data_IF_501834967638
#
_entry.id   IF_501834967638
#
_cell.length_a   1.000
_cell.length_b   1.000
_cell.length_c   1.000
_cell.angle_alpha   90.00
_cell.angle_beta   90.00
_cell.angle_gamma   90.00
#
_symmetry.space_group_name_H-M   'P 1'
#
loop_
_entity.id
_entity.type
_entity.pdbx_description
1 polymer ?
#
# COMPACT_ATOMS: atom_id res chain seq x y z
N UNK A 1 -20.07 5.40 -11.19
CA UNK A 1 -18.88 5.92 -11.90
C UNK A 1 -17.68 4.97 -11.44
N UNK A 2 -17.28 4.01 -12.29
CA UNK A 2 -16.24 3.19 -12.23
C UNK A 2 -15.12 4.12 -11.77
N UNK A 3 -14.52 3.82 -10.39
CA UNK A 3 -13.26 4.78 -10.05
C UNK A 3 -12.16 3.86 -10.44
N UNK A 4 -11.39 4.18 -11.54
CA UNK A 4 -10.00 3.84 -11.84
C UNK A 4 -9.03 3.93 -11.00
N UNK A 5 -8.32 2.62 -10.42
CA UNK A 5 -7.22 2.75 -9.56
C UNK A 5 -6.02 3.81 -9.60
N UNK A 6 -6.61 5.00 -10.77
CA UNK A 6 -5.59 6.17 -11.00
C UNK A 6 -3.98 5.62 -10.10
N UNK A 7 -3.35 4.50 -10.78
CA UNK A 7 -1.94 4.05 -9.95
C UNK A 7 -1.32 4.14 -10.88
N UNK A 8 -1.28 3.88 -11.91
CA UNK A 8 -0.68 3.74 -13.55
C UNK A 8 0.53 3.03 -13.30
N UNK A 9 -0.26 1.50 -13.31
CA UNK A 9 0.39 0.33 -13.07
C UNK A 9 -0.38 -0.44 -13.93
N UNK A 10 0.37 -1.76 -14.64
CA UNK A 10 -0.79 -3.08 -15.35
C UNK A 10 -1.21 -3.62 -14.33
N UNK A 11 -2.33 -4.52 -14.99
CA UNK A 11 -2.98 -5.70 -13.74
C UNK A 11 -2.03 -6.57 -14.02
N UNK A 12 -0.51 -7.01 -14.61
CA UNK A 12 -0.06 -8.25 -14.63
C UNK A 12 0.92 -7.68 -13.39
N UNK A 13 1.56 -6.35 -13.57
CA UNK A 13 1.68 -6.10 -12.12
C UNK A 13 1.14 -6.27 -10.99
N UNK A 14 0.12 -5.45 -10.79
CA UNK A 14 -0.72 -5.67 -9.60
C UNK A 14 -0.88 -7.13 -9.23
N UNK A 15 -1.03 -8.15 -9.96
CA UNK A 15 -1.35 -9.91 -10.02
C UNK A 15 0.38 -9.70 -9.10
N UNK A 16 1.04 -9.58 -9.94
CA UNK A 16 2.59 -9.74 -9.55
C UNK A 16 3.24 -9.81 -7.91
N UNK A 17 2.78 -8.28 -7.96
CA UNK A 17 2.87 -7.48 -6.61
C UNK A 17 1.76 -8.04 -5.33
N UNK A 18 0.64 -8.57 -5.92
CA UNK A 18 -0.06 -9.36 -4.91
C UNK A 18 0.48 -11.24 -4.63
N UNK A 19 0.38 -12.08 -5.50
CA UNK A 19 1.02 -13.24 -5.66
C UNK A 19 2.70 -12.70 -4.67
N UNK A 20 3.24 -11.82 -4.81
CA UNK A 20 4.59 -12.23 -4.02
C UNK A 20 4.47 -11.32 -2.80
N UNK A 21 3.80 -10.68 -2.31
CA UNK A 21 2.86 -10.50 -0.92
C UNK A 21 2.68 -11.39 -0.49
N UNK A 22 1.79 -13.02 -0.98
CA UNK A 22 1.33 -14.08 -0.16
C UNK A 22 2.80 -14.76 -0.20
N UNK A 23 4.10 -14.76 -0.48
CA UNK A 23 5.04 -15.84 -0.25
C UNK A 23 5.82 -15.85 0.71
N UNK A 24 4.85 -14.92 1.65
CA UNK A 24 5.75 -14.71 3.13
C UNK A 24 5.01 -15.83 4.02
N UNK A 25 4.45 -16.69 3.62
CA UNK A 25 3.65 -18.00 4.73
C UNK A 25 4.71 -18.84 4.38
N UNK A 26 5.19 -18.94 5.78
CA UNK A 26 5.64 -19.92 6.21
C UNK A 26 5.56 -21.61 6.50
N UNK A 27 4.46 -21.25 6.45
CA UNK A 27 3.37 -22.40 6.85
C UNK A 27 2.24 -22.68 5.54
N UNK A 28 2.31 -22.54 4.82
CA UNK A 28 1.07 -23.01 3.75
C UNK A 28 -0.20 -23.88 4.04
N UNK A 29 0.19 -24.64 4.87
CA UNK A 29 -0.57 -26.09 4.96
C UNK A 29 -0.89 -26.17 6.23
N UNK A 30 -0.93 -24.96 7.13
CA UNK A 30 -1.47 -25.01 8.43
C UNK A 30 -2.93 -24.79 8.83
N UNK A 31 -3.24 -23.96 7.58
CA UNK A 31 -4.94 -23.67 7.72
C UNK A 31 -5.49 -24.08 6.25
N UNK A 32 -4.50 -24.52 5.10
CA UNK A 32 -5.23 -24.79 3.77
C UNK A 32 -5.16 -23.90 3.13
N UNK A 33 -6.29 -23.63 2.13
CA UNK A 33 -6.66 -22.54 1.17
C UNK A 33 -6.92 -21.81 2.27
N UNK A 34 -7.88 -21.17 2.82
CA UNK A 34 -8.07 -20.13 3.59
C UNK A 34 -6.75 -19.21 3.72
N UNK A 35 -6.04 -19.11 3.82
CA UNK A 35 -4.67 -18.91 4.09
C UNK A 35 -4.71 -17.73 3.00
N UNK A 36 -5.10 -18.15 1.83
CA UNK A 36 -4.59 -17.60 0.53
C UNK A 36 -6.04 -17.00 0.00
N UNK A 37 -7.17 -16.79 0.65
CA UNK A 37 -8.35 -16.03 0.65
C UNK A 37 -8.49 -14.70 1.93
N UNK A 38 -7.28 -14.82 2.28
CA UNK A 38 -7.51 -13.49 3.53
C UNK A 38 -6.04 -13.24 3.24
N UNK A 39 -5.93 -11.90 3.62
CA UNK A 39 -4.81 -10.78 3.41
C UNK A 39 -4.59 -10.47 4.70
N UNK A 40 -3.35 -10.64 5.32
CA UNK A 40 -2.84 -10.85 6.38
C UNK A 40 -2.38 -9.38 6.48
N UNK A 41 -2.42 -8.14 7.52
CA UNK A 41 -2.19 -7.37 7.61
C UNK A 41 -0.60 -6.89 7.30
N UNK A 42 0.07 -8.07 7.65
CA UNK A 42 1.75 -7.64 7.12
C UNK A 42 1.58 -8.00 5.75
N UNK A 43 1.13 -8.92 5.16
CA UNK A 43 0.81 -9.20 3.16
C UNK A 43 0.48 -8.45 2.65
N UNK A 44 -1.06 -7.33 3.57
CA UNK A 44 -1.15 -5.82 2.28
C UNK A 44 0.12 -4.84 2.47
N UNK A 45 0.63 -4.50 3.66
CA UNK A 45 1.77 -3.76 3.67
C UNK A 45 2.92 -3.90 2.94
N UNK A 46 3.22 -5.03 2.47
CA UNK A 46 4.28 -5.61 1.66
C UNK A 46 2.98 -5.81 0.29
N UNK A 47 2.46 -5.96 0.03
CA UNK A 47 1.63 -5.56 -0.76
C UNK A 47 1.60 -4.03 -2.08
N UNK A 48 0.96 -3.07 -0.87
CA UNK A 48 1.75 -1.62 -1.35
C UNK A 48 2.96 -1.40 -1.31
N UNK A 49 3.90 -1.68 -0.73
CA UNK A 49 5.45 -1.95 -1.07
C UNK A 49 5.96 -2.28 -2.58
N UNK A 50 5.58 -3.48 -2.93
CA UNK A 50 5.64 -3.86 -3.79
C UNK A 50 4.82 -3.01 -5.11
N UNK A 51 3.57 -2.54 -5.25
CA UNK A 51 3.23 -1.97 -5.93
C UNK A 51 3.93 -0.49 -6.22
N UNK A 52 4.09 0.19 -4.98
CA UNK A 52 5.53 1.29 -5.05
C UNK A 52 6.67 1.30 -5.85
N UNK A 53 7.44 -0.04 -5.75
CA UNK A 53 8.13 -0.75 -6.60
C UNK A 53 7.71 -1.15 -7.77
N UNK A 54 6.64 -1.47 -8.27
CA UNK A 54 6.16 -1.80 -9.84
C UNK A 54 6.10 -0.69 -10.51
N UNK A 55 5.87 0.73 -9.54
CA UNK A 55 5.20 1.67 -9.81
C UNK A 55 6.12 2.85 -10.95
N UNK A 56 7.29 2.74 -10.13
CA UNK A 56 8.37 3.32 -10.22
C UNK A 56 9.84 2.62 -11.07
N UNK A 57 10.05 1.72 -10.52
CA UNK A 57 11.19 0.68 -11.04
C UNK A 57 11.62 1.11 -12.23
N UNK A 58 11.19 1.47 -13.22
CA UNK A 58 11.27 2.04 -14.94
C UNK A 58 11.54 3.59 -14.74
N UNK A 59 11.69 4.51 -13.47
CA UNK A 59 11.54 5.58 -14.11
C UNK A 59 12.50 6.19 -13.14
N UNK A 60 13.04 7.15 -12.83
CA UNK A 60 14.18 8.03 -12.52
C UNK A 60 14.27 8.30 -10.92
N UNK A 61 12.60 8.38 -10.61
CA UNK A 61 12.50 8.53 -9.28
C UNK A 61 12.21 7.40 -8.59
N UNK A 62 12.79 5.78 -9.61
CA UNK A 62 13.29 4.71 -8.54
C UNK A 62 14.33 5.00 -7.37
N UNK A 63 15.62 5.71 -8.43
CA UNK A 63 16.73 5.96 -7.64
C UNK A 63 16.51 7.43 -6.32
N UNK A 64 15.60 8.21 -6.98
CA UNK A 64 15.46 9.81 -6.49
C UNK A 64 14.93 9.35 -4.68
N UNK A 65 13.75 8.75 -5.27
CA UNK A 65 12.35 8.90 -4.06
C UNK A 65 12.70 8.03 -3.46
N UNK A 66 12.66 8.08 -2.09
CA UNK A 66 12.44 7.07 -0.45
C UNK A 66 11.32 6.19 -0.89
N UNK A 67 11.71 5.02 -0.33
CA UNK A 67 10.28 4.20 -0.04
C UNK A 67 8.94 4.81 0.15
N UNK A 68 9.16 5.56 1.39
CA UNK A 68 8.25 5.89 2.55
C UNK A 68 7.29 7.08 0.79
N UNK A 69 8.27 8.03 -0.04
CA UNK A 69 7.54 8.33 -0.67
C UNK A 69 6.56 7.90 -1.82
N UNK A 70 7.07 7.03 -2.41
CA UNK A 70 6.83 6.08 -3.38
C UNK A 70 5.45 5.77 -2.93
N UNK A 71 5.60 5.09 -1.54
CA UNK A 71 4.50 4.33 -0.61
C UNK A 71 2.90 5.36 -0.54
N UNK A 72 3.60 6.90 -0.07
CA UNK A 72 2.67 7.40 0.17
C UNK A 72 2.40 8.12 -1.01
N UNK A 73 2.40 7.84 -2.29
CA UNK A 73 2.02 7.96 -4.11
C UNK A 73 1.05 7.10 -3.93
N UNK A 74 1.49 5.79 -3.64
CA UNK A 74 0.49 4.88 -4.09
C UNK A 74 -0.81 4.95 -2.83
N UNK A 75 -0.63 5.05 -1.55
CA UNK A 75 -1.98 5.73 -0.98
C UNK A 75 -2.81 6.39 -1.01
N UNK A 76 -2.04 8.02 -1.60
CA UNK A 76 -2.72 8.82 -2.39
C UNK A 76 -3.99 7.93 -3.34
N UNK A 77 -3.81 7.23 -4.25
CA UNK A 77 -4.17 6.59 -5.15
C UNK A 77 -5.30 6.01 -4.76
N UNK A 78 -4.78 5.03 -3.46
CA UNK A 78 -5.88 4.06 -2.82
C UNK A 78 -7.26 5.36 -1.92
N UNK A 79 -6.63 6.01 -1.16
CA UNK A 79 -7.57 6.82 -0.50
C UNK A 79 -8.47 7.61 -1.03
N UNK A 80 -8.11 7.63 -2.45
CA UNK A 80 -9.36 8.34 -3.52
C UNK A 80 -10.51 7.91 -3.39
N UNK A 81 -10.43 6.20 -2.94
CA UNK A 81 -11.68 5.54 -3.51
C UNK A 81 -12.37 5.65 -1.87
N UNK A 82 -11.83 6.16 -1.00
CA UNK A 82 -12.63 6.36 0.21
C UNK A 82 -12.87 8.09 0.63
N UNK A 83 -12.60 8.99 -0.60
CA UNK A 83 -12.59 10.58 -0.50
C UNK A 83 -11.68 10.75 0.69
N UNK A 84 -10.67 10.42 1.00
CA UNK A 84 -9.85 10.67 2.26
C UNK A 84 -8.60 11.04 1.38
N UNK A 85 -7.47 11.42 1.93
CA UNK A 85 -5.89 11.56 2.40
C UNK A 85 -4.97 10.86 3.25
N UNK A 86 -4.12 10.79 2.58
CA UNK A 86 -3.24 9.75 3.60
C UNK A 86 -2.28 10.85 4.47
N UNK A 87 -2.59 10.91 5.62
CA UNK A 87 -1.52 11.60 6.49
C UNK A 87 -0.30 11.58 6.36
N UNK A 88 0.86 12.17 6.29
CA UNK A 88 2.26 11.86 5.82
C UNK A 88 2.70 12.19 7.65
N UNK A 89 3.22 11.28 8.23
CA UNK A 89 3.48 10.84 9.42
C UNK A 89 4.31 12.00 9.68
N UNK A 90 5.18 12.45 9.14
CA UNK A 90 5.76 13.47 9.65
C UNK A 90 5.02 14.86 9.74
N UNK A 91 3.59 14.83 9.67
CA UNK A 91 3.11 16.00 9.78
C UNK A 91 1.62 15.29 10.53
N UNK A 92 2.30 14.16 11.11
CA UNK A 92 0.57 13.65 12.26
C UNK A 92 0.38 14.07 13.48
N UNK A 93 1.95 13.99 13.96
CA UNK A 93 2.14 15.27 15.24
C UNK A 93 1.24 16.34 15.61
N UNK A 94 0.72 17.29 14.46
CA UNK A 94 -0.01 17.97 14.29
C UNK A 94 -1.76 17.57 14.22
N UNK A 95 -1.98 16.85 14.46
CA UNK A 95 -3.47 16.23 14.32
C UNK A 95 -3.48 15.65 15.63
N UNK A 96 -2.88 15.14 16.67
CA UNK A 96 -3.01 14.58 17.62
C UNK A 96 -3.78 15.62 18.91
N UNK A 97 -3.03 16.65 18.39
CA UNK A 97 -3.27 18.05 19.39
C UNK A 97 -4.74 18.67 19.43
N UNK A 98 -5.62 18.34 18.27
CA UNK A 98 -6.49 18.95 18.82
C UNK A 98 -7.71 18.32 19.14
N UNK A 99 -7.48 17.45 19.44
CA UNK A 99 -8.91 16.02 20.00
C UNK A 99 -8.86 16.21 21.30
N UNK A 100 -7.53 16.54 22.08
CA UNK A 100 -7.45 16.54 23.70
C UNK A 100 -7.48 17.38 25.02
N UNK A 101 -8.37 18.66 23.90
CA UNK A 101 -9.24 20.05 24.39
C UNK A 101 -10.37 19.53 24.95
N UNK A 102 -11.36 18.19 25.51
CA UNK A 102 -12.40 18.43 25.45
C UNK A 102 -12.28 17.44 27.01
N UNK A 103 -12.01 18.28 28.15
CA UNK A 103 -12.06 17.92 29.57
C UNK A 103 -12.20 19.06 30.37
#
# INVERSE_FOLDING_TARGET
>A
MEKTLGLDVTSRSIKGAFILSKMTVEKENEHGPKEYFQVKFVEFLEFIGRLAWFKFKDTDRHEVWSLHRKIMEVLKSIFKFINEQPVDPENADEMISDSDNEY
#
